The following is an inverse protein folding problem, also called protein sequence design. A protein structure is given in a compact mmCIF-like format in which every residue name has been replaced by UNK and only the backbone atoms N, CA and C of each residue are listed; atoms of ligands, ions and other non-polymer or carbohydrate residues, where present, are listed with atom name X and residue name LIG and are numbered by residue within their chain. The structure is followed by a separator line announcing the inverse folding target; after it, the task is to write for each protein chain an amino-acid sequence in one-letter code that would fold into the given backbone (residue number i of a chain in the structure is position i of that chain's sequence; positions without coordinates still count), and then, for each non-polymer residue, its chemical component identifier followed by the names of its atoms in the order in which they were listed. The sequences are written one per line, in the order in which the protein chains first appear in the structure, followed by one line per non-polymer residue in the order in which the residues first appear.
data_IF_862348976326
#
_entry.id   IF_862348976326
#
_cell.length_a   1.000
_cell.length_b   1.000
_cell.length_c   1.000
_cell.angle_alpha   90.00
_cell.angle_beta   90.00
_cell.angle_gamma   90.00
#
_symmetry.space_group_name_H-M   'P 1'
#
loop_
_entity.id
_entity.type
_entity.pdbx_description
1 polymer ?
#
# COMPACT_ATOMS: atom_id res chain seq x y z
N UNK A 1 25.11 -20.27 -8.33
CA UNK A 1 23.57 -20.95 -8.02
C UNK A 1 22.27 -20.01 -9.00
N UNK A 2 21.94 -20.34 -9.57
CA UNK A 2 20.61 -19.56 -10.80
C UNK A 2 19.57 -18.96 -9.45
N UNK A 3 19.77 -18.06 -9.90
CA UNK A 3 18.89 -17.09 -8.43
C UNK A 3 17.23 -17.09 -8.94
N UNK A 4 16.62 -17.63 -7.84
CA UNK A 4 15.11 -18.29 -8.15
C UNK A 4 14.48 -16.39 -8.18
N UNK A 5 14.13 -16.47 -9.39
CA UNK A 5 13.41 -14.95 -9.68
C UNK A 5 11.71 -15.21 -9.43
N UNK A 6 11.01 -16.44 -9.28
CA UNK A 6 9.80 -15.98 -9.36
C UNK A 6 9.02 -16.67 -7.90
N UNK A 7 8.02 -16.60 -7.65
CA UNK A 7 7.47 -16.56 -6.13
C UNK A 7 6.14 -17.69 -5.97
N UNK A 8 6.14 -18.56 -5.77
CA UNK A 8 4.83 -19.30 -5.97
C UNK A 8 3.58 -19.76 -4.97
N UNK A 9 2.45 -19.04 -4.33
CA UNK A 9 2.09 -19.08 -3.56
C UNK A 9 1.05 -20.74 -3.44
N UNK A 10 0.90 -21.27 -3.64
CA UNK A 10 0.44 -22.22 -3.82
C UNK A 10 0.58 -23.41 -4.75
N UNK A 11 1.06 -25.12 -4.34
CA UNK A 11 0.79 -25.72 -5.11
C UNK A 11 -0.15 -26.89 -4.83
N UNK A 12 -0.96 -27.42 -5.77
CA UNK A 12 -1.86 -28.15 -5.51
C UNK A 12 -1.56 -29.37 -6.35
N UNK A 13 -1.39 -30.50 -5.95
CA UNK A 13 -1.38 -31.99 -6.41
C UNK A 13 -2.59 -32.57 -6.16
N UNK A 14 -3.57 -32.83 -7.50
CA UNK A 14 -5.16 -33.12 -7.05
C UNK A 14 -4.81 -34.63 -7.92
N UNK A 15 -5.17 -35.86 -7.81
CA UNK A 15 -4.82 -37.07 -7.56
C UNK A 15 -6.23 -38.41 -7.64
N UNK A 16 -7.15 -38.92 -8.24
CA UNK A 16 -7.87 -39.62 -7.87
C UNK A 16 -6.99 -41.12 -7.86
N UNK A 17 -7.22 -42.47 -6.99
CA UNK A 17 -7.12 -43.33 -7.29
C UNK A 17 -8.31 -44.60 -7.62
N UNK A 18 -8.09 -45.59 -8.44
CA UNK A 18 -8.66 -46.80 -8.38
C UNK A 18 -8.73 -47.57 -7.38
N UNK A 19 -8.38 -47.19 -6.35
CA UNK A 19 -8.39 -48.13 -5.19
C UNK A 19 -7.91 -47.89 -3.60
N UNK A 20 -8.90 -47.23 -2.72
CA UNK A 20 -8.59 -46.83 -1.16
C UNK A 20 -7.11 -47.75 -0.12
N UNK A 21 -6.64 -48.96 -0.72
CA UNK A 21 -5.97 -49.92 -0.24
C UNK A 21 -4.13 -48.86 -0.92
N UNK A 22 -3.43 -48.34 0.38
CA UNK A 22 -2.36 -48.15 0.50
C UNK A 22 -1.80 -46.83 -0.69
N UNK A 23 -3.39 -45.69 0.03
CA UNK A 23 -3.31 -44.23 -0.14
C UNK A 23 -2.42 -43.50 0.46
N UNK A 24 -1.68 -43.88 1.98
CA UNK A 24 -0.80 -42.93 3.00
C UNK A 24 0.87 -43.29 2.17
N UNK A 25 0.74 -44.30 1.54
CA UNK A 25 1.91 -44.65 1.05
C UNK A 25 2.39 -44.21 0.01
N UNK A 26 1.02 -44.32 -0.85
CA UNK A 26 1.38 -43.56 -2.67
C UNK A 26 1.43 -42.12 -2.13
N UNK A 27 0.31 -41.45 -1.15
CA UNK A 27 0.92 -40.03 -1.26
C UNK A 27 2.31 -39.94 -0.47
N UNK A 28 2.99 -40.22 0.44
CA UNK A 28 3.81 -40.20 1.28
C UNK A 28 5.13 -40.29 -0.22
N UNK A 29 5.18 -41.52 -1.58
CA UNK A 29 6.11 -41.76 -2.26
C UNK A 29 5.90 -40.46 -3.29
N UNK A 30 4.25 -40.28 -3.75
CA UNK A 30 3.94 -38.91 -4.62
C UNK A 30 4.14 -37.76 -4.23
N UNK A 31 4.24 -37.13 -2.89
CA UNK A 31 5.29 -36.11 -2.15
C UNK A 31 6.82 -35.93 -2.47
N UNK A 32 7.31 -37.33 -2.18
CA UNK A 32 8.63 -37.11 -2.67
C UNK A 32 8.99 -36.99 -4.22
N UNK A 33 8.21 -37.28 -5.35
CA UNK A 33 8.51 -37.55 -6.07
C UNK A 33 8.34 -35.74 -6.62
N UNK A 34 7.10 -35.30 -6.39
CA UNK A 34 6.51 -33.59 -6.39
C UNK A 34 7.89 -33.00 -6.21
N UNK A 35 8.35 -33.01 -4.65
CA UNK A 35 9.30 -32.29 -4.29
C UNK A 35 10.59 -32.33 -4.96
N UNK A 36 11.34 -33.21 -5.22
CA UNK A 36 12.66 -33.85 -5.94
C UNK A 36 13.03 -33.68 -7.30
N UNK A 37 12.14 -34.16 -7.92
CA UNK A 37 11.88 -34.25 -9.20
C UNK A 37 11.11 -33.32 -9.98
N UNK A 38 9.97 -32.51 -9.47
CA UNK A 38 9.00 -31.82 -10.33
C UNK A 38 8.94 -30.50 -10.08
N UNK A 39 9.06 -30.02 -8.51
CA UNK A 39 9.23 -28.89 -8.50
C UNK A 39 10.50 -27.99 -8.67
N UNK A 40 11.73 -29.05 -8.70
CA UNK A 40 12.99 -28.10 -9.46
C UNK A 40 12.41 -27.92 -10.87
N UNK A 41 12.18 -28.48 -12.01
CA UNK A 41 11.14 -28.40 -13.56
C UNK A 41 10.91 -26.86 -13.37
N UNK A 42 9.71 -27.02 -12.54
CA UNK A 42 8.70 -26.42 -12.58
C UNK A 42 9.88 -24.79 -12.32
N UNK A 43 10.48 -24.91 -11.26
CA UNK A 43 11.35 -23.79 -10.74
C UNK A 43 12.62 -23.33 -12.31
N UNK A 44 12.77 -24.14 -13.15
CA UNK A 44 14.02 -24.17 -14.24
C UNK A 44 13.03 -23.31 -15.47
N UNK A 45 11.83 -23.62 -15.57
CA UNK A 45 10.78 -23.58 -16.44
C UNK A 45 10.34 -22.16 -16.31
N UNK A 46 10.29 -21.79 -14.75
CA UNK A 46 9.69 -20.07 -14.18
C UNK A 46 10.92 -19.08 -14.39
N UNK A 47 12.12 -19.96 -14.30
CA UNK A 47 13.14 -18.85 -14.27
C UNK A 47 13.54 -18.30 -15.70
N UNK A 48 13.55 -19.55 -16.61
CA UNK A 48 13.76 -19.21 -18.10
C UNK A 48 13.00 -18.29 -18.41
N UNK A 49 11.83 -17.78 -18.23
CA UNK A 49 10.97 -16.30 -19.02
C UNK A 49 11.31 -14.90 -17.67
N UNK A 50 11.50 -15.45 -16.57
CA UNK A 50 12.19 -14.41 -15.86
C UNK A 50 13.11 -12.93 -16.36
N UNK A 51 13.31 -13.00 -16.93
CA UNK A 51 14.49 -11.90 -17.28
C UNK A 51 13.90 -10.72 -17.98
N UNK A 52 13.05 -10.15 -18.01
CA UNK A 52 13.06 -8.78 -18.01
C UNK A 52 12.27 -7.99 -16.80
N UNK A 53 12.31 -6.83 -16.95
CA UNK A 53 12.46 -5.17 -15.69
C UNK A 53 11.10 -5.62 -15.21
N UNK A 54 10.08 -6.37 -15.74
CA UNK A 54 8.49 -6.49 -15.42
C UNK A 54 8.15 -7.45 -14.48
N UNK A 55 7.52 -7.54 -14.25
CA UNK A 55 6.80 -8.96 -12.92
C UNK A 55 5.64 -9.21 -13.32
N UNK A 56 5.91 -10.81 -13.86
CA UNK A 56 4.24 -10.87 -14.73
C UNK A 56 3.88 -12.05 -13.14
N UNK A 57 2.22 -11.24 -13.09
CA UNK A 57 1.17 -12.12 -11.90
C UNK A 57 0.23 -12.86 -13.35
N UNK A 58 0.38 -14.07 -12.95
CA UNK A 58 -0.21 -15.54 -12.79
C UNK A 58 -0.85 -15.52 -12.08
N UNK A 59 -2.34 -15.34 -11.78
CA UNK A 59 -3.62 -15.76 -11.29
C UNK A 59 -3.46 -17.43 -10.14
N UNK A 60 -3.71 -17.88 -11.59
CA UNK A 60 -4.13 -19.31 -11.45
C UNK A 60 -3.35 -20.18 -12.69
N UNK A 61 -2.82 -21.26 -12.77
CA UNK A 61 -2.34 -21.97 -13.69
C UNK A 61 -2.65 -24.12 -13.23
N UNK A 62 -3.78 -23.93 -13.85
CA UNK A 62 -3.87 -25.39 -14.14
C UNK A 62 -3.24 -26.20 -15.08
N UNK A 63 -2.82 -27.30 -14.97
CA UNK A 63 -2.14 -28.60 -15.57
C UNK A 63 -3.12 -29.93 -15.75
N UNK A 64 -3.83 -30.28 -16.56
CA UNK A 64 -4.39 -31.72 -17.00
C UNK A 64 -2.79 -32.57 -17.10
N UNK A 65 -2.57 -33.73 -16.24
CA UNK A 65 -1.66 -34.31 -16.53
C UNK A 65 -2.63 -35.76 -16.89
N UNK A 66 -3.91 -35.74 -16.77
CA UNK A 66 -4.59 -37.11 -17.28
C UNK A 66 -4.23 -38.13 -16.68
N UNK A 67 -4.13 -39.57 -17.17
CA UNK A 67 -3.72 -40.43 -16.70
C UNK A 67 -2.60 -41.18 -16.24
N UNK A 68 -1.70 -41.26 -15.22
CA UNK A 68 0.00 -41.55 -15.18
C UNK A 68 -0.10 -42.95 -15.00
N UNK A 69 0.47 -44.45 -15.26
CA UNK A 69 1.08 -45.44 -15.48
C UNK A 69 1.88 -45.51 -13.36
N UNK A 70 1.13 -45.94 -12.58
CA UNK A 70 1.96 -46.25 -11.36
C UNK A 70 3.19 -46.91 -11.45
N UNK A 71 3.75 -47.85 -12.65
CA UNK A 71 4.71 -48.32 -12.47
C UNK A 71 5.86 -47.47 -13.09
N UNK A 72 5.57 -46.52 -13.73
CA UNK A 72 6.21 -45.73 -14.13
C UNK A 72 6.42 -43.98 -13.68
N UNK A 73 5.66 -44.12 -13.05
CA UNK A 73 4.83 -42.55 -12.58
C UNK A 73 5.45 -41.39 -12.05
N UNK A 74 7.07 -41.61 -11.57
CA UNK A 74 8.06 -40.74 -11.49
C UNK A 74 8.81 -40.21 -13.15
N UNK A 75 8.71 -40.97 -14.17
CA UNK A 75 9.33 -40.86 -15.25
C UNK A 75 8.20 -39.90 -16.41
N UNK A 76 6.84 -40.75 -16.12
CA UNK A 76 5.84 -40.14 -16.93
C UNK A 76 5.51 -38.90 -16.29
N UNK A 77 5.37 -38.28 -14.57
CA UNK A 77 4.71 -37.10 -14.24
C UNK A 77 6.07 -36.19 -14.54
N UNK A 78 7.20 -36.61 -15.21
CA UNK A 78 8.33 -35.76 -15.34
C UNK A 78 7.99 -35.50 -16.66
N UNK A 79 8.17 -36.67 -17.70
CA UNK A 79 7.50 -36.17 -19.64
C UNK A 79 6.47 -35.04 -19.18
N UNK A 80 5.07 -35.21 -18.56
CA UNK A 80 4.28 -34.80 -18.99
C UNK A 80 4.41 -33.26 -18.66
N UNK A 81 5.32 -32.57 -17.32
CA UNK A 81 5.32 -31.68 -16.43
C UNK A 81 6.40 -30.62 -18.22
N UNK A 82 7.20 -31.59 -18.54
CA UNK A 82 7.94 -30.94 -19.59
C UNK A 82 7.53 -30.69 -20.81
N UNK A 83 6.42 -31.56 -21.05
CA UNK A 83 5.81 -31.21 -22.43
C UNK A 83 4.89 -30.31 -22.27
N UNK A 84 3.60 -30.37 -21.20
CA UNK A 84 2.68 -29.38 -21.13
C UNK A 84 2.75 -27.64 -20.15
N UNK A 85 3.67 -28.07 -19.41
CA UNK A 85 3.81 -26.96 -18.16
C UNK A 85 4.71 -25.68 -19.36
N UNK A 86 5.49 -25.70 -19.88
CA UNK A 86 5.94 -24.95 -20.82
C UNK A 86 4.97 -24.02 -21.88
N UNK A 87 3.98 -25.20 -22.34
CA UNK A 87 2.66 -24.71 -23.23
C UNK A 87 1.45 -23.93 -22.45
N UNK A 88 1.56 -24.48 -21.47
CA UNK A 88 -0.16 -23.60 -20.42
C UNK A 88 0.78 -21.99 -20.01
N UNK A 89 1.80 -22.28 -19.33
CA UNK A 89 2.84 -20.82 -19.14
C UNK A 89 2.79 -20.11 -20.06
N UNK A 90 3.17 -20.51 -21.28
CA UNK A 90 3.37 -19.72 -22.45
C UNK A 90 1.91 -18.93 -22.65
N UNK A 91 0.73 -19.51 -22.98
CA UNK A 91 -0.10 -19.44 -22.82
C UNK A 91 -1.03 -18.32 -21.76
N UNK A 92 -1.18 -18.76 -20.79
CA UNK A 92 -0.99 -18.14 -19.75
C UNK A 92 -0.43 -16.38 -19.57
N UNK A 93 0.83 -16.67 -20.22
CA UNK A 93 1.36 -15.26 -20.53
C UNK A 93 0.89 -14.28 -21.75
N UNK A 94 -0.03 -15.02 -22.54
CA UNK A 94 -1.15 -14.83 -23.38
C UNK A 94 -0.21 -14.53 -25.23
N UNK A 95 0.65 -15.30 -25.25
CA UNK A 95 2.00 -15.64 -26.38
C UNK A 95 2.60 -14.98 -27.17
N UNK A 96 2.11 -13.54 -26.52
CA UNK A 96 2.76 -12.34 -27.20
C UNK A 96 4.80 -11.77 -26.46
N UNK A 97 4.74 -12.73 -25.21
CA UNK A 97 5.77 -12.63 -24.14
C UNK A 97 7.31 -13.06 -24.91
N UNK A 98 6.96 -14.08 -25.91
CA UNK A 98 8.03 -14.79 -26.26
C UNK A 98 8.68 -14.48 -27.92
N UNK A 99 7.81 -13.59 -28.59
CA UNK A 99 8.39 -12.72 -29.66
C UNK A 99 8.84 -11.71 -29.63
N UNK A 100 10.25 -11.51 -29.49
CA UNK A 100 10.71 -9.88 -29.91
C UNK A 100 11.29 -9.56 -28.69
N UNK A 101 12.44 -9.83 -28.43
CA UNK A 101 14.28 -9.15 -27.59
C UNK A 101 14.43 -8.05 -28.24
N UNK A 102 13.72 -7.08 -29.04
CA UNK A 102 14.26 -5.91 -30.18
C UNK A 102 12.41 -5.15 -29.88
N UNK A 103 11.96 -5.37 -29.93
CA UNK A 103 11.07 -4.12 -29.44
C UNK A 103 10.08 -3.84 -28.10
N UNK A 104 11.06 -3.21 -27.28
CA UNK A 104 10.56 -2.53 -26.09
C UNK A 104 9.77 -1.45 -26.38
N UNK A 105 8.33 -0.70 -25.80
CA UNK A 105 7.44 -0.04 -25.96
C UNK A 105 6.10 -0.22 -27.06
N UNK A 106 5.59 -0.73 -26.84
CA UNK A 106 4.13 -0.69 -26.97
C UNK A 106 2.92 -2.18 -26.39
N UNK A 107 2.38 -1.46 -25.19
CA UNK A 107 1.18 -2.53 -24.70
C UNK A 107 0.22 -1.57 -23.99
N UNK A 108 -0.14 -0.29 -24.59
CA UNK A 108 -0.91 0.87 -23.70
C UNK A 108 -2.12 0.77 -24.96
N UNK A 109 -3.07 -0.26 -25.01
CA UNK A 109 -4.14 -0.42 -25.50
C UNK A 109 -4.49 -1.86 -25.36
N UNK A 110 -5.97 -1.49 -24.87
CA UNK A 110 -6.55 -3.12 -24.95
C UNK A 110 -6.91 -3.43 -23.11
N UNK A 111 -6.55 -2.53 -22.30
CA UNK A 111 -6.78 -2.88 -20.79
C UNK A 111 -8.38 -2.94 -20.35
N UNK A 112 -9.83 -3.32 -20.73
CA UNK A 112 -10.59 -3.11 -20.60
C UNK A 112 -11.61 -4.59 -20.58
N UNK A 113 -11.09 -5.25 -21.27
CA UNK A 113 -11.75 -6.81 -21.27
C UNK A 113 -10.38 -7.87 -21.18
N UNK A 114 -10.37 -8.68 -20.68
CA UNK A 114 -9.95 -9.91 -20.03
C UNK A 114 -9.16 -10.68 -18.82
N UNK A 115 -9.68 -11.32 -18.11
CA UNK A 115 -9.31 -12.23 -17.68
C UNK A 115 -7.91 -11.83 -16.81
N UNK A 116 -7.35 -10.97 -15.42
CA UNK A 116 -6.74 -11.29 -14.65
C UNK A 116 -5.04 -11.17 -15.10
N UNK A 117 -4.67 -11.30 -16.34
CA UNK A 117 -3.39 -11.73 -16.40
C UNK A 117 -2.58 -10.44 -17.08
N UNK A 118 -2.01 -9.36 -16.36
CA UNK A 118 -1.02 -8.71 -17.11
C UNK A 118 -0.01 -8.27 -16.28
N UNK A 119 1.36 -8.22 -17.16
CA UNK A 119 2.83 -7.34 -16.58
C UNK A 119 2.24 -6.01 -15.57
N UNK A 120 2.47 -6.70 -14.19
CA UNK A 120 2.52 -5.69 -13.15
C UNK A 120 3.83 -4.88 -13.15
N UNK A 121 3.89 -3.62 -13.75
CA UNK A 121 4.43 -2.44 -13.31
C UNK A 121 5.67 -2.36 -11.95
N UNK A 122 6.21 -1.86 -11.60
CA UNK A 122 7.25 -1.98 -10.51
C UNK A 122 6.49 -1.13 -9.88
N UNK A 123 5.78 0.04 -10.02
CA UNK A 123 5.14 0.76 -9.61
C UNK A 123 3.94 0.71 -9.09
N UNK A 124 3.21 -0.21 -10.17
CA UNK A 124 1.84 -0.93 -9.31
C UNK A 124 2.14 -1.94 -8.28
N UNK A 125 3.00 -2.84 -8.44
CA UNK A 125 3.71 -3.32 -7.54
C UNK A 125 4.17 -2.75 -6.12
N UNK A 126 5.00 -1.93 -6.55
CA UNK A 126 5.20 -1.21 -5.21
C UNK A 126 4.21 -0.40 -4.09
N UNK A 127 3.43 -0.13 -5.33
CA UNK A 127 1.59 0.96 -4.10
C UNK A 127 0.99 -0.86 -3.69
N UNK A 128 0.83 -1.63 -4.22
CA UNK A 128 0.26 -2.63 -3.41
C UNK A 128 0.70 -3.26 -2.56
N UNK A 129 1.96 -3.55 -2.56
CA UNK A 129 2.98 -3.49 -1.14
C UNK A 129 2.54 -2.73 -0.28
N UNK A 130 2.76 -1.28 -0.52
CA UNK A 130 2.44 -0.49 0.46
C UNK A 130 0.69 -0.47 1.43
N UNK A 131 0.02 -0.61 0.53
CA UNK A 131 -1.47 -0.89 0.41
C UNK A 131 -1.46 -1.99 1.58
N UNK A 132 -1.27 -3.07 0.90
CA UNK A 132 -1.03 -4.39 1.80
C UNK A 132 -0.52 -4.01 3.16
N UNK A 133 0.88 -3.87 3.08
CA UNK A 133 1.60 -3.26 4.33
C UNK A 133 0.72 -2.75 5.57
N UNK A 134 -0.01 -1.09 5.10
CA UNK A 134 -0.55 -0.15 5.48
C UNK A 134 -2.06 -1.21 6.17
N UNK A 135 -2.97 -1.97 5.19
CA UNK A 135 -3.57 -2.70 6.05
C UNK A 135 -3.87 -3.73 7.13
N UNK A 136 -2.67 -4.76 6.81
CA UNK A 136 -2.36 -5.98 7.20
C UNK A 136 -1.65 -5.98 8.45
N UNK A 137 -0.49 -5.12 8.51
CA UNK A 137 0.39 -4.98 9.10
C UNK A 137 1.98 -5.98 8.72
N UNK A 138 1.62 -6.55 7.60
CA UNK A 138 2.59 -7.63 7.23
C UNK A 138 2.86 -7.38 5.99
N UNK A 139 4.19 -7.97 5.16
CA UNK A 139 4.23 -7.73 3.86
C UNK A 139 3.17 -8.54 3.22
N UNK A 140 2.73 -8.60 1.72
CA UNK A 140 2.56 -9.63 1.22
C UNK A 140 3.13 -11.05 0.98
N UNK A 141 2.71 -12.21 0.72
CA UNK A 141 3.29 -13.19 0.49
C UNK A 141 4.15 -13.33 -0.85
N UNK A 142 3.64 -12.15 -1.84
CA UNK A 142 4.84 -12.51 -3.07
C UNK A 142 6.01 -11.29 -2.72
N UNK A 143 6.17 -11.07 -1.58
CA UNK A 143 7.21 -10.06 -1.22
C UNK A 143 8.48 -10.85 -0.70
N UNK A 144 9.90 -11.15 -1.73
CA UNK A 144 10.77 -12.13 -1.15
C UNK A 144 11.18 -11.81 -0.36
N UNK A 145 11.83 -12.57 1.01
CA UNK A 145 12.52 -12.62 2.38
C UNK A 145 13.87 -11.38 2.01
N UNK A 146 15.05 -11.74 0.65
CA UNK A 146 15.99 -10.85 0.62
C UNK A 146 15.50 -9.50 0.00
N UNK A 147 14.38 -8.96 -0.37
CA UNK A 147 14.08 -7.95 -1.07
C UNK A 147 13.05 -6.91 -0.30
N UNK A 148 13.21 -7.41 1.34
CA UNK A 148 11.81 -6.26 2.17
C UNK A 148 11.94 -5.42 2.17
N UNK A 149 11.23 -4.36 1.23
CA UNK A 149 11.33 -3.33 1.37
C UNK A 149 11.46 -2.09 2.39
N UNK A 150 12.22 -1.07 2.71
CA UNK A 150 11.97 0.00 3.70
C UNK A 150 10.75 0.67 3.02
N UNK A 151 10.12 0.39 4.19
CA UNK A 151 8.59 0.97 4.29
C UNK A 151 8.37 2.49 3.94
N UNK A 152 9.49 3.11 4.85
CA UNK A 152 9.58 4.33 4.33
C UNK A 152 10.16 4.95 3.40
N UNK A 153 11.12 4.24 2.98
CA UNK A 153 11.17 5.13 1.75
C UNK A 153 10.11 4.39 0.61
N UNK A 154 9.50 3.37 0.27
CA UNK A 154 8.48 2.96 -0.28
C UNK A 154 7.41 4.61 0.02
N UNK A 155 6.83 4.63 1.32
CA UNK A 155 5.64 5.85 1.49
C UNK A 155 6.37 6.77 0.94
N UNK A 156 7.68 7.34 0.77
CA UNK A 156 8.21 8.79 0.72
C UNK A 156 8.24 8.64 -1.15
N UNK A 157 8.85 7.54 -1.67
CA UNK A 157 8.43 7.62 -2.87
C UNK A 157 7.02 6.77 -3.67
N UNK A 158 6.65 6.71 -2.71
CA UNK A 158 4.96 6.83 -3.77
C UNK A 158 4.72 8.31 -3.34
N UNK A 159 5.00 8.60 -2.16
CA UNK A 159 4.22 9.98 -2.21
C UNK A 159 4.27 11.09 -2.84
N UNK A 160 5.76 11.17 -3.74
CA UNK A 160 6.46 11.82 -5.03
C UNK A 160 6.48 11.37 -5.90
N UNK A 161 6.39 10.24 -6.57
CA UNK A 161 5.51 9.12 -7.78
C UNK A 161 4.41 9.25 -8.50
N UNK A 162 3.35 9.27 -6.88
CA UNK A 162 2.13 9.00 -7.59
C UNK A 162 0.88 9.92 -6.09
N UNK A 163 1.37 10.65 -5.82
CA UNK A 163 0.36 11.75 -5.12
C UNK A 163 -1.51 11.23 -4.83
N UNK A 164 -1.64 11.63 -6.13
CA UNK A 164 -2.86 11.07 -6.05
C UNK A 164 -3.57 10.01 -5.47
N UNK A 165 -2.54 8.20 -5.93
CA UNK A 165 -2.76 7.04 -5.28
C UNK A 165 -3.03 7.24 -3.40
N UNK A 166 -1.82 7.56 -3.30
CA UNK A 166 -1.52 8.19 -1.92
C UNK A 166 -2.83 8.60 -0.88
N UNK A 167 -3.01 10.22 -1.87
CA UNK A 167 -4.12 10.50 -0.94
C UNK A 167 -4.95 9.85 -1.46
N UNK A 168 -5.97 8.92 -2.17
CA UNK A 168 -7.04 8.15 -2.41
C UNK A 168 -6.84 7.05 -0.88
N UNK A 169 -5.62 6.23 -0.93
CA UNK A 169 -5.52 5.22 0.08
C UNK A 169 -5.51 6.58 1.33
N UNK A 170 -4.61 7.59 1.80
CA UNK A 170 -4.91 7.92 3.01
C UNK A 170 -6.74 8.21 3.31
N UNK A 171 -7.74 8.67 2.58
CA UNK A 171 -8.52 9.18 2.81
C UNK A 171 -9.42 7.79 2.83
N UNK A 172 -8.94 6.29 2.28
CA UNK A 172 -9.91 5.12 2.40
C UNK A 172 -9.56 4.51 3.72
N UNK A 173 -8.25 5.00 4.78
CA UNK A 173 -7.92 4.64 5.97
C UNK A 173 -8.09 5.82 6.91
N UNK A 174 -8.62 7.28 6.61
CA UNK A 174 -8.63 7.80 7.47
C UNK A 174 -9.58 7.74 8.86
N UNK A 175 -10.40 6.74 9.13
CA UNK A 175 -11.27 6.81 10.39
C UNK A 175 -10.55 5.45 10.95
N UNK A 176 -9.47 5.33 10.29
CA UNK A 176 -9.31 3.87 10.96
C UNK A 176 -7.81 3.97 12.06
N UNK A 177 -7.82 4.28 12.96
CA UNK A 177 -6.59 4.86 14.03
C UNK A 177 -5.34 3.69 13.75
N UNK A 178 -5.76 2.46 13.80
CA UNK A 178 -4.48 1.44 13.72
C UNK A 178 -3.93 1.90 12.45
N UNK A 179 -4.61 1.92 11.36
CA UNK A 179 -4.62 2.44 9.90
C UNK A 179 -2.99 3.35 9.90
N UNK A 180 -3.84 4.35 10.34
CA UNK A 180 -3.34 6.06 10.38
C UNK A 180 -1.96 6.01 10.94
N UNK A 181 -2.11 5.24 12.47
CA UNK A 181 -1.00 4.57 13.61
C UNK A 181 0.03 4.29 12.39
N UNK A 182 -0.24 3.38 11.48
CA UNK A 182 0.82 2.98 11.09
C UNK A 182 1.65 3.36 9.94
N UNK A 183 0.86 4.37 9.58
CA UNK A 183 1.29 5.36 8.30
C UNK A 183 2.30 6.03 9.35
N UNK A 184 1.89 6.73 10.01
CA UNK A 184 3.14 7.82 10.62
C UNK A 184 3.99 7.05 11.15
N UNK A 185 3.73 6.19 12.11
CA UNK A 185 5.30 5.08 12.00
C UNK A 185 6.38 4.81 10.83
N UNK A 186 6.02 5.21 9.51
CA UNK A 186 6.52 4.75 8.50
C UNK A 186 7.00 5.85 7.68
N UNK A 187 6.58 6.76 8.58
CA UNK A 187 6.77 7.96 7.62
C UNK A 187 7.80 9.48 8.29
N UNK A 188 8.79 9.97 7.80
CA UNK A 188 9.41 11.05 8.27
C UNK A 188 9.08 12.06 8.38
N UNK A 189 9.27 12.55 8.87
CA UNK A 189 8.95 14.34 9.37
C UNK A 189 8.60 15.13 7.77
N UNK A 190 9.59 14.79 6.58
CA UNK A 190 9.34 15.48 5.64
C UNK A 190 8.16 14.54 4.63
N UNK A 191 8.09 13.24 4.60
CA UNK A 191 6.89 12.94 4.12
C UNK A 191 5.97 13.09 4.68
N UNK A 192 5.48 13.19 6.35
CA UNK A 192 4.87 14.39 6.80
C UNK A 192 4.33 14.98 6.48
N UNK A 193 5.12 16.04 5.93
CA UNK A 193 4.61 17.52 5.60
C UNK A 193 4.33 16.91 4.14
N UNK A 194 4.66 16.27 3.32
CA UNK A 194 4.11 16.37 2.02
C UNK A 194 2.51 15.15 2.10
N UNK A 195 2.90 14.61 2.67
CA UNK A 195 1.17 13.82 3.25
C UNK A 195 0.10 14.81 3.42
N UNK A 196 -0.07 16.33 3.85
CA UNK A 196 -0.66 16.96 4.71
C UNK A 196 -1.03 18.19 3.52
N UNK A 197 0.23 18.13 2.90
CA UNK A 197 -0.08 19.25 1.34
C UNK A 197 -0.61 18.72 0.50
N UNK A 198 -0.84 17.04 0.33
CA UNK A 198 -1.78 16.37 -0.34
C UNK A 198 -3.23 16.99 -0.18
N UNK A 199 -3.57 17.43 1.26
CA UNK A 199 -5.47 17.64 1.51
C UNK A 199 -4.82 19.28 1.87
N UNK A 200 -4.00 19.78 1.88
CA UNK A 200 -3.98 21.24 2.33
C UNK A 200 -2.23 21.95 1.93
N UNK A 201 -2.29 22.23 0.90
CA UNK A 201 -1.22 22.64 -0.08
C UNK A 201 -0.62 23.75 1.01
N UNK A 202 -1.17 24.88 1.08
CA UNK A 202 -0.98 25.60 1.81
C UNK A 202 -0.46 25.67 3.18
N UNK A 203 -0.94 24.91 3.63
CA UNK A 203 -0.64 24.70 5.23
C UNK A 203 0.41 23.59 5.50
N UNK A 204 0.67 22.93 5.01
CA UNK A 204 1.57 21.62 5.15
C UNK A 204 2.82 22.23 6.56
N UNK A 205 3.71 22.41 5.78
CA UNK A 205 4.25 23.38 6.70
C UNK A 205 4.07 24.03 7.76
N UNK A 206 2.85 24.87 7.74
CA UNK A 206 2.82 25.80 8.98
C UNK A 206 2.24 25.12 10.26
N UNK A 207 1.42 23.45 9.75
CA UNK A 207 1.06 22.82 10.55
C UNK A 207 2.08 21.62 11.28
N UNK A 208 3.19 21.57 10.75
CA UNK A 208 4.60 20.88 10.41
C UNK A 208 5.49 21.75 11.36
N UNK A 209 5.68 22.81 10.95
CA UNK A 209 6.37 23.62 11.76
C UNK A 209 5.98 24.22 13.21
N UNK A 210 4.71 24.97 12.78
CA UNK A 210 4.25 25.85 14.01
C UNK A 210 3.33 24.92 15.23
N UNK A 211 2.41 24.30 14.89
CA UNK A 211 0.93 23.60 15.28
C UNK A 211 1.68 22.38 16.02
N UNK A 212 2.16 21.26 15.44
CA UNK A 212 2.15 20.32 16.08
C UNK A 212 3.11 20.28 17.19
N UNK A 213 4.36 20.93 16.92
CA UNK A 213 5.55 21.35 18.28
C UNK A 213 4.49 22.15 19.15
N UNK A 214 4.17 23.16 19.28
CA UNK A 214 3.12 23.75 19.88
C UNK A 214 2.24 22.90 20.64
N UNK A 215 1.21 22.19 19.88
CA UNK A 215 0.29 20.90 20.57
C UNK A 215 1.11 19.95 21.86
N UNK A 216 2.04 19.75 20.80
CA UNK A 216 3.00 18.87 21.70
C UNK A 216 3.45 19.18 22.86
N UNK A 217 3.92 20.74 23.21
CA UNK A 217 4.56 21.19 24.06
C UNK A 217 3.49 20.80 24.79
N UNK A 218 2.24 21.68 24.48
CA UNK A 218 1.04 21.37 25.54
C UNK A 218 0.60 20.66 26.04
N UNK A 219 0.25 19.79 25.49
CA UNK A 219 -0.02 18.34 25.78
C UNK A 219 1.16 17.52 26.73
N UNK A 220 2.24 17.41 26.08
CA UNK A 220 3.41 17.02 27.07
C UNK A 220 3.15 17.39 29.05
N UNK A 221 2.85 19.11 28.78
CA UNK A 221 2.75 19.37 30.06
C UNK A 221 1.45 19.33 31.02
N UNK A 222 0.18 18.83 30.00
CA UNK A 222 -0.77 18.77 30.68
C UNK A 222 -0.68 17.58 31.85
N UNK A 223 -1.35 17.34 33.10
CA UNK A 223 -0.83 16.80 34.12
C UNK A 223 -1.77 15.71 34.01
N UNK A 224 -3.49 16.02 32.81
CA UNK A 224 -4.09 14.97 32.86
C UNK A 224 -3.69 13.44 31.99
N UNK A 225 -2.24 13.62 31.65
CA UNK A 225 -1.59 12.59 30.93
C UNK A 225 -0.61 11.68 31.70
N UNK A 226 -0.28 12.26 33.33
CA UNK A 226 0.41 11.67 34.44
C UNK A 226 0.36 10.37 33.87
N UNK A 227 -0.14 9.62 33.98
CA UNK A 227 -0.43 8.10 33.82
C UNK A 227 0.14 7.54 32.14
N UNK A 228 0.24 8.43 31.35
CA UNK A 228 0.25 7.26 30.12
C UNK A 228 1.70 7.69 29.96
N UNK A 229 2.47 6.81 28.65
CA UNK A 229 3.80 7.01 28.50
C UNK A 229 3.66 8.23 27.34
N UNK A 230 4.68 9.38 27.30
CA UNK A 230 5.35 9.95 26.10
C UNK A 230 4.58 9.67 25.34
N UNK A 231 5.51 8.39 24.57
CA UNK A 231 5.17 8.05 23.26
C UNK A 231 3.90 7.67 22.56
N UNK A 232 3.32 6.86 23.60
CA UNK A 232 1.46 6.87 23.41
C UNK A 232 0.88 8.04 23.06
N UNK A 233 0.94 9.15 24.58
CA UNK A 233 0.07 10.31 23.77
C UNK A 233 0.93 11.02 22.52
N UNK A 234 2.19 10.94 21.99
CA UNK A 234 2.46 11.76 21.13
C UNK A 234 1.91 11.07 20.19
N UNK A 235 1.90 10.13 19.72
CA UNK A 235 1.15 9.18 18.64
C UNK A 235 -0.42 9.22 18.68
N UNK A 236 -0.71 9.03 19.79
CA UNK A 236 -2.26 9.29 19.83
C UNK A 236 -2.04 11.06 19.03
N UNK A 237 -2.14 12.24 19.82
CA UNK A 237 -2.18 13.35 19.35
C UNK A 237 -1.71 13.65 17.51
N UNK A 238 -0.79 12.91 17.48
CA UNK A 238 -0.42 12.90 15.83
C UNK A 238 -0.99 11.97 14.74
N UNK A 239 -1.39 11.00 15.43
CA UNK A 239 -2.81 10.81 14.55
C UNK A 239 -4.19 11.56 14.60
N UNK A 240 -4.58 12.01 15.75
CA UNK A 240 -6.07 12.38 15.52
C UNK A 240 -5.68 13.85 14.68
N UNK A 241 -4.52 14.53 14.81
CA UNK A 241 -3.74 15.62 14.56
C UNK A 241 -4.30 15.41 13.03
N UNK A 242 -3.65 14.28 12.23
CA UNK A 242 -3.53 14.05 10.97
C UNK A 242 -5.07 13.30 9.69
N UNK A 243 -5.75 12.59 10.90
CA UNK A 243 -6.65 12.29 10.53
C UNK A 243 -7.92 13.56 10.61
N UNK A 244 -7.97 14.34 11.24
CA UNK A 244 -8.91 15.32 11.00
C UNK A 244 -8.33 16.35 9.54
N UNK A 245 -6.63 16.14 9.68
CA UNK A 245 -6.29 17.18 8.34
C UNK A 245 -6.74 15.88 7.33
N UNK A 246 -6.79 14.65 6.76
CA UNK A 246 -7.59 14.19 6.05
C UNK A 246 -8.95 14.42 5.79
N UNK A 247 -9.76 14.60 6.79
CA UNK A 247 -11.16 14.54 7.02
C UNK A 247 -11.72 16.11 6.49
N UNK A 248 -10.70 16.55 6.97
CA UNK A 248 -11.14 18.41 6.47
C UNK A 248 -10.77 18.43 5.21
N UNK A 249 -11.92 18.44 3.83
CA UNK A 249 -11.97 18.79 2.71
C UNK A 249 -12.28 20.08 2.28
N UNK A 250 -12.29 21.04 3.01
CA UNK A 250 -12.73 22.65 3.05
C UNK A 250 -10.94 22.98 2.47
N UNK A 251 -11.74 24.34 1.87
CA UNK A 251 -10.71 24.98 1.30
C UNK A 251 -9.85 25.60 1.85
N UNK A 252 -10.43 26.37 3.45
CA UNK A 252 -9.61 26.96 4.14
C UNK A 252 -9.93 25.92 6.02
N UNK A 253 -8.87 25.29 6.04
CA UNK A 253 -8.83 24.89 7.48
C UNK A 253 -9.05 26.11 8.13
N UNK A 254 -9.33 25.54 9.63
CA UNK A 254 -9.30 26.40 10.84
C UNK A 254 -8.62 25.92 11.91
N UNK A 255 -8.10 26.90 12.28
CA UNK A 255 -7.02 26.22 13.71
C UNK A 255 -7.74 26.00 14.94
N UNK A 256 -9.27 26.65 15.53
CA UNK A 256 -9.85 26.14 16.43
C UNK A 256 -10.70 25.02 16.26
N UNK A 257 -11.53 25.15 14.88
CA UNK A 257 -11.82 23.68 14.87
C UNK A 257 -11.27 22.38 14.72
N UNK A 258 -9.86 22.90 14.52
CA UNK A 258 -8.88 21.75 14.13
C UNK A 258 -8.87 20.88 15.64
N UNK A 259 -8.12 22.21 16.49
CA UNK A 259 -7.64 21.95 17.91
C UNK A 259 -8.55 21.44 18.49
N UNK A 260 -9.95 22.17 18.63
CA UNK A 260 -11.08 21.44 19.12
C UNK A 260 -11.32 19.98 19.14
N UNK A 261 -11.21 19.32 17.76
CA UNK A 261 -11.39 17.77 17.60
C UNK A 261 -9.90 16.86 17.61
N UNK A 262 -9.11 17.71 17.55
CA UNK A 262 -7.65 17.10 18.00
C UNK A 262 -7.67 16.63 19.97
N UNK A 263 -8.44 17.63 20.02
CA UNK A 263 -8.63 17.50 21.60
C UNK A 263 -9.99 16.40 22.04
N UNK A 264 -10.67 16.71 21.56
CA UNK A 264 -12.04 15.49 21.69
C UNK A 264 -11.62 14.22 21.44
N UNK A 265 -10.79 13.79 20.44
CA UNK A 265 -10.34 12.75 20.23
C UNK A 265 -9.41 12.03 21.14
N UNK A 266 -8.06 13.19 21.83
CA UNK A 266 -7.59 12.78 22.92
C UNK A 266 -8.15 12.26 24.16
N UNK A 267 -9.41 12.99 24.35
CA UNK A 267 -10.15 12.80 25.30
C UNK A 267 -10.68 11.29 25.38
N UNK A 268 -11.27 11.38 24.51
CA UNK A 268 -12.23 10.40 23.98
C UNK A 268 -11.03 8.67 23.57
N UNK A 269 -9.85 8.94 23.22
CA UNK A 269 -8.91 8.24 23.80
C UNK A 269 -8.41 7.45 25.02
N UNK A 270 -7.91 8.76 25.66
CA UNK A 270 -7.45 8.42 26.94
C UNK A 270 -8.67 8.73 28.41
N UNK A 271 -9.81 8.29 27.85
CA UNK A 271 -10.86 8.73 29.27
C UNK A 271 -10.85 9.86 29.75
N UNK A 272 -10.58 11.20 29.22
CA UNK A 272 -10.48 12.59 30.20
C UNK A 272 -11.43 13.28 29.73
N UNK A 273 -11.91 14.21 30.81
CA UNK A 273 -12.85 15.43 30.47
C UNK A 273 -12.43 15.95 29.23
N UNK A 274 -13.11 16.46 27.93
CA UNK A 274 -12.98 17.09 26.87
C UNK A 274 -12.80 18.65 27.18
N UNK A 275 -13.83 19.18 27.78
CA UNK A 275 -13.94 20.18 28.03
C UNK A 275 -13.02 21.06 29.17
N UNK A 276 -12.34 19.69 30.35
CA UNK A 276 -10.91 20.31 31.42
C UNK A 276 -9.76 20.06 30.40
N UNK A 277 -9.76 19.40 29.26
CA UNK A 277 -8.44 19.52 28.69
C UNK A 277 -8.54 20.14 27.31
N UNK A 278 -9.26 20.65 27.21
CA UNK A 278 -9.37 21.61 26.27
C UNK A 278 -9.66 23.01 26.29
N UNK A 279 -10.07 23.21 27.39
CA UNK A 279 -9.33 24.34 28.31
C UNK A 279 -8.17 24.60 28.83
N UNK A 280 -7.39 23.21 29.19
CA UNK A 280 -5.73 23.00 29.27
C UNK A 280 -5.16 23.72 28.38
N UNK A 281 -5.17 22.86 27.09
CA UNK A 281 -4.11 22.78 26.01
C UNK A 281 -4.89 24.68 24.93
N UNK A 282 -5.55 24.97 25.31
CA UNK A 282 -5.98 26.43 24.98
C UNK A 282 -5.49 27.45 25.81
N UNK A 283 -5.66 27.07 27.50
CA UNK A 283 -5.24 28.26 28.22
C UNK A 283 -4.11 28.71 28.00
N UNK A 284 -4.08 30.39 28.27
CA UNK A 284 -2.93 31.22 27.49
C UNK A 284 -1.93 30.59 28.57
N UNK A 285 -0.33 30.82 27.96
CA UNK A 285 0.43 30.94 28.83
C UNK A 285 0.85 32.28 29.68
N UNK A 286 1.54 32.16 30.72
CA UNK A 286 1.62 33.25 31.75
C UNK A 286 2.07 34.72 31.02
N UNK A 287 2.17 34.69 29.64
CA UNK A 287 2.24 36.02 28.51
C UNK A 287 1.27 36.25 27.81
N UNK A 288 0.22 35.87 28.16
CA UNK A 288 -1.46 36.39 27.66
C UNK A 288 -1.03 35.77 25.86
N UNK A 289 -0.64 34.75 25.56
CA UNK A 289 -0.81 34.28 24.48
C UNK A 289 -0.60 32.76 24.36
N UNK A 290 -2.41 32.15 23.78
CA UNK A 290 -2.54 30.89 23.85
C UNK A 290 -2.13 30.21 22.74
N UNK A 291 -1.57 28.97 22.05
CA UNK A 291 -1.87 28.05 21.00
C UNK A 291 -1.90 28.47 20.07
N UNK A 292 -3.09 29.23 20.01
CA UNK A 292 -4.13 29.82 18.86
C UNK A 292 -3.53 30.97 18.24
N UNK A 293 -2.96 31.95 18.93
CA UNK A 293 -2.37 32.98 18.91
C UNK A 293 -1.01 32.81 18.44
N UNK A 294 -0.08 32.29 18.72
CA UNK A 294 1.67 32.11 18.45
C UNK A 294 1.40 32.16 17.14
N UNK A 295 0.84 31.06 16.55
CA UNK A 295 0.61 30.37 14.75
C UNK A 295 0.61 31.25 13.90
N UNK A 296 1.45 32.17 13.52
CA UNK A 296 1.23 32.67 12.13
C UNK A 296 0.97 31.59 10.89
N UNK A 297 -0.27 31.63 10.30
CA UNK A 297 -0.88 31.32 9.39
C UNK A 297 -0.83 31.70 7.74
N UNK A 298 -0.51 31.47 6.94
CA UNK A 298 0.01 31.99 5.62
C UNK A 298 -1.94 32.78 5.46
N UNK A 299 -1.89 34.18 5.29
CA UNK A 299 -2.26 34.94 4.91
C UNK A 299 -3.43 34.58 3.74
N UNK A 300 -4.77 34.33 4.14
CA UNK A 300 -5.84 34.14 2.90
C UNK A 300 -5.16 34.39 1.88
N UNK A 301 -4.75 33.96 0.96
CA UNK A 301 -4.57 34.57 -0.68
C UNK A 301 -6.06 35.12 -1.12
N UNK A 302 -6.61 36.29 -0.77
CA UNK A 302 -7.77 36.71 -1.62
C UNK A 302 -7.66 36.28 -2.97
N UNK A 303 -8.70 36.37 -3.58
CA UNK A 303 -8.90 35.81 -5.17
C UNK A 303 -8.10 36.13 -6.27
N UNK A 304 -6.85 36.78 -5.97
CA UNK A 304 -6.24 37.30 -7.15
C UNK A 304 -4.36 37.05 -7.93
N UNK A 305 -4.29 35.94 -7.01
CA UNK A 305 -3.31 34.52 -7.68
C UNK A 305 -3.41 33.54 -7.90
N UNK A 306 -4.84 32.99 -8.92
CA UNK A 306 -4.81 32.41 -9.98
C UNK A 306 -3.69 32.03 -10.91
N UNK A 307 -2.55 31.81 -10.57
CA UNK A 307 -1.12 31.13 -11.11
C UNK A 307 -1.28 29.72 -10.04
N UNK A 308 -1.91 28.72 -10.30
CA UNK A 308 -1.56 27.47 -9.80
C UNK A 308 -0.20 26.85 -10.76
N UNK A 309 0.68 26.39 -9.60
CA UNK A 309 2.33 26.31 -10.17
C UNK A 309 2.00 25.18 -11.26
N UNK A 310 3.40 25.11 -11.53
CA UNK A 310 3.32 24.19 -12.82
C UNK A 310 2.68 22.42 -12.09
N UNK A 311 3.13 22.40 -10.94
CA UNK A 311 2.49 20.81 -10.31
C UNK A 311 0.57 20.93 -10.18
N UNK A 312 0.33 22.04 -10.23
CA UNK A 312 -1.31 21.99 -9.96
C UNK A 312 -1.69 21.80 -11.48
N UNK A 313 -1.32 22.46 -12.37
CA UNK A 313 -1.94 22.79 -14.22
C UNK A 313 -2.05 21.15 -14.58
N UNK A 314 -0.81 20.44 -13.67
CA UNK A 314 -0.96 18.81 -14.06
C UNK A 314 -1.61 18.05 -13.67
N UNK A 315 -1.71 18.36 -12.08
CA UNK A 315 -3.37 17.75 -11.56
C UNK A 315 -4.52 17.91 -11.99
N UNK A 316 -4.92 19.52 -12.28
CA UNK A 316 -5.99 19.60 -13.00
C UNK A 316 -6.51 18.68 -14.07
N UNK A 317 -5.14 18.29 -15.09
CA UNK A 317 -5.64 18.31 -15.80
C UNK A 317 -5.28 16.52 -16.22
N UNK A 318 -4.96 16.07 -14.96
CA UNK A 318 -5.27 14.76 -14.60
C UNK A 318 -6.31 14.52 -14.65
N UNK A 319 -6.85 15.30 -13.22
CA UNK A 319 -7.83 15.00 -12.84
C UNK A 319 -9.55 15.29 -14.20
N UNK A 320 -9.04 16.38 -14.85
CA UNK A 320 -9.96 16.57 -15.80
C UNK A 320 -9.65 15.19 -16.77
N UNK A 321 -8.87 14.33 -17.50
CA UNK A 321 -8.57 13.67 -18.13
C UNK A 321 -9.45 11.92 -17.21
N UNK A 322 -9.00 12.04 -15.61
CA UNK A 322 -10.00 10.95 -15.15
C UNK A 322 -11.27 11.18 -15.15
N UNK A 323 -11.97 12.35 -15.27
CA UNK A 323 -13.53 12.53 -15.42
C UNK A 323 -14.20 12.39 -16.57
N UNK A 324 -13.41 12.56 -17.71
CA UNK A 324 -13.36 12.48 -19.47
C UNK A 324 -13.79 10.91 -19.73
N UNK A 325 -12.37 10.39 -19.03
CA UNK A 325 -12.69 8.58 -19.09
C UNK A 325 -13.72 8.21 -18.34
N UNK A 326 -14.81 8.63 -17.92
CA UNK A 326 -16.03 8.04 -17.45
C UNK A 326 -15.70 6.70 -16.34
N UNK A 327 -14.18 7.20 -15.10
CA UNK A 327 -14.14 6.22 -14.37
C UNK A 327 -14.59 6.89 -12.64
N UNK A 328 -15.92 7.73 -12.79
CA UNK A 328 -16.54 7.74 -11.77
C UNK A 328 -17.43 6.86 -11.53
N UNK A 329 -17.63 6.10 -10.88
CA UNK A 329 -19.07 5.21 -10.90
C UNK A 329 -19.84 6.43 -10.29
N UNK A 330 -21.10 6.36 -11.00
CA UNK A 330 -22.08 7.17 -10.24
C UNK A 330 -22.74 6.79 -9.36
N UNK A 331 -22.79 7.40 -8.45
CA UNK A 331 -23.59 7.62 -6.94
C UNK A 331 -24.64 6.95 -7.24
N UNK A 332 -24.68 5.43 -5.84
CA UNK A 332 -25.99 5.14 -5.96
C UNK A 332 -26.29 4.80 -4.44
#
# INVERSE_FOLDING_TARGET
MKTQNHVIKKQILDLTLDSEIGSLAFQSRISGIFRTEIVPRIDAHCTGISGGSENIRIDRLELDLGVLDQRNLATEFKKKIDELFPQKLIAALGGHYLENDKAAHTVMANAFNNDGKFPVTRKERDFETLAHFIRKGQLPWWVKSGERPQMAELLRGMVNRDPARVRALLTAIAADFALVQRVLYNADQSTVENMIALFHPQHGEAVCRKLWPALREQIQRCPYFTGFSSAQVEMAMGVALFQQLITDQGENLQRKPLVEQVVKQLAATFNLDEKALYSYVVKERKNGVGILDEISWPKQMGAEQKQPSAYWRQLEAIEKQLKELALILPEQ
#
